data_IF_668428952165
#
_entry.id   IF_668428952165
#
_cell.length_a   1.000
_cell.length_b   1.000
_cell.length_c   1.000
_cell.angle_alpha   90.00
_cell.angle_beta   90.00
_cell.angle_gamma   90.00
#
_symmetry.space_group_name_H-M   'P 1'
#
loop_
_entity.id
_entity.type
_entity.pdbx_description
1 polymer ?
#
# COMPACT_ATOMS: atom_id res chain seq x y z
N UNK A 1 7.32 4.81 33.57
CA UNK A 1 8.31 4.37 33.46
C UNK A 1 8.66 3.41 32.11
N UNK A 2 9.25 4.09 30.74
CA UNK A 2 9.20 3.56 29.67
C UNK A 2 9.66 2.38 29.48
N UNK A 3 8.97 1.25 29.38
CA UNK A 3 9.57 -0.22 29.15
C UNK A 3 8.89 -0.72 27.71
N UNK A 4 8.25 -0.67 27.13
CA UNK A 4 7.38 -1.28 26.47
C UNK A 4 7.52 -0.50 24.91
N UNK A 5 7.45 1.26 24.80
CA UNK A 5 7.60 1.72 23.67
C UNK A 5 9.00 1.01 22.40
N UNK A 6 9.81 0.35 23.06
CA UNK A 6 10.87 0.16 22.33
C UNK A 6 11.17 -1.15 21.41
N UNK A 7 9.99 -1.79 21.52
CA UNK A 7 9.68 -2.77 20.63
C UNK A 7 8.53 -2.75 19.35
N UNK A 8 8.21 -1.47 19.06
CA UNK A 8 7.80 -1.32 18.08
C UNK A 8 8.43 -0.22 16.92
N UNK A 9 8.89 -0.67 15.91
CA UNK A 9 10.18 -0.05 14.80
C UNK A 9 8.79 0.18 14.31
N UNK A 10 8.31 1.88 14.01
CA UNK A 10 7.57 2.37 13.48
C UNK A 10 7.91 2.95 12.09
N UNK A 11 7.37 2.26 11.17
CA UNK A 11 7.89 2.45 9.52
C UNK A 11 6.80 2.78 9.15
N UNK A 12 7.64 3.71 7.55
CA UNK A 12 6.71 4.83 6.80
C UNK A 12 5.26 3.89 6.14
N UNK A 13 5.79 2.32 6.22
CA UNK A 13 4.09 1.92 6.36
C UNK A 13 2.90 2.18 6.91
N UNK A 14 3.61 2.14 8.58
CA UNK A 14 2.72 2.35 9.61
C UNK A 14 1.94 3.87 9.57
N UNK A 15 3.07 4.51 9.36
CA UNK A 15 2.34 6.11 9.58
C UNK A 15 1.30 5.80 8.01
N UNK A 16 1.40 5.74 6.85
CA UNK A 16 0.45 5.71 5.59
C UNK A 16 -0.82 4.89 5.96
N UNK A 17 -0.83 4.12 6.68
CA UNK A 17 -1.80 2.83 7.39
C UNK A 17 -2.86 4.00 7.84
N UNK A 18 -2.06 4.30 9.18
CA UNK A 18 -2.59 5.15 10.13
C UNK A 18 -3.29 6.48 10.14
N UNK A 19 -3.03 7.10 8.96
CA UNK A 19 -3.38 8.44 8.56
C UNK A 19 -4.47 7.58 7.20
N UNK A 20 -4.47 6.70 6.64
CA UNK A 20 -5.83 6.41 6.14
C UNK A 20 -6.58 6.11 6.93
N UNK A 21 -6.33 5.52 8.15
CA UNK A 21 -7.55 4.85 9.30
C UNK A 21 -8.15 5.84 10.14
N UNK A 22 -7.24 7.44 10.17
CA UNK A 22 -7.58 8.14 10.60
C UNK A 22 -8.17 9.59 9.53
N UNK A 23 -8.51 9.35 8.09
CA UNK A 23 -9.01 9.75 7.49
C UNK A 23 -10.54 9.05 6.99
N UNK A 24 -10.71 7.68 7.38
CA UNK A 24 -11.65 6.84 6.93
C UNK A 24 -12.25 7.27 8.47
N UNK A 25 -12.14 7.32 9.67
CA UNK A 25 -13.05 7.70 10.70
C UNK A 25 -13.67 8.85 10.42
N UNK A 26 -12.70 9.99 10.00
CA UNK A 26 -13.19 11.34 10.06
C UNK A 26 -14.64 11.47 8.65
N UNK A 27 -14.29 10.83 7.58
CA UNK A 27 -15.11 10.85 6.33
C UNK A 27 -16.11 9.81 6.02
N UNK A 28 -16.09 8.93 7.19
CA UNK A 28 -17.05 8.10 7.84
C UNK A 28 -17.05 7.42 6.63
N UNK A 29 -16.17 6.92 5.38
CA UNK A 29 -15.96 6.08 4.32
C UNK A 29 -15.33 5.00 4.68
N UNK A 30 -15.32 3.49 3.80
CA UNK A 30 -14.90 2.42 3.85
C UNK A 30 -13.72 2.44 3.61
N UNK A 31 -12.99 3.82 3.33
CA UNK A 31 -11.54 3.77 3.10
C UNK A 31 -10.54 3.39 4.33
N UNK A 32 -10.54 2.10 4.66
CA UNK A 32 -9.13 1.11 5.43
C UNK A 32 -8.06 1.43 5.10
N UNK A 33 -7.31 1.67 6.48
CA UNK A 33 -5.71 1.77 5.61
C UNK A 33 -5.38 0.42 5.46
N UNK A 34 -5.70 -0.40 5.41
CA UNK A 34 -5.86 -1.91 4.07
C UNK A 34 -6.10 -1.93 3.07
N UNK A 35 -7.30 -1.11 2.56
CA UNK A 35 -7.41 -0.74 1.00
C UNK A 35 -6.39 0.17 0.65
N UNK A 36 -6.40 1.31 1.47
CA UNK A 36 -5.13 1.98 0.85
C UNK A 36 -3.76 1.05 0.72
N UNK A 37 -3.13 0.58 1.60
CA UNK A 37 -1.93 -0.11 1.38
C UNK A 37 -2.16 -1.29 0.14
N UNK A 38 -3.41 -1.89 0.27
CA UNK A 38 -3.38 -2.80 -1.01
C UNK A 38 -3.56 -2.07 -2.60
N UNK A 39 -4.17 -0.59 -2.67
CA UNK A 39 -4.21 -0.09 -3.69
C UNK A 39 -2.79 0.42 -4.11
N UNK A 40 -2.19 0.96 -2.87
CA UNK A 40 -0.60 1.39 -3.47
C UNK A 40 0.42 0.30 -3.79
N UNK A 41 0.30 -0.84 -3.16
CA UNK A 41 1.11 -2.37 -3.62
C UNK A 41 0.41 -2.64 -5.06
N UNK A 42 -0.83 -2.36 -5.56
CA UNK A 42 -1.31 -3.00 -6.25
C UNK A 42 -0.97 -1.92 -8.11
N UNK A 43 -0.96 -0.59 -7.50
CA UNK A 43 -0.91 0.24 -8.14
C UNK A 43 1.24 0.53 -8.67
N UNK A 44 1.82 0.47 -7.53
CA UNK A 44 2.66 0.60 -7.53
C UNK A 44 3.86 -0.79 -8.17
N UNK A 45 3.18 -2.25 -7.74
CA UNK A 45 4.20 -3.23 -7.77
C UNK A 45 3.34 -4.38 -8.85
N UNK A 46 1.72 -4.39 -8.72
CA UNK A 46 1.63 -5.75 -9.21
C UNK A 46 0.98 -5.04 -10.66
N UNK A 47 -0.05 -4.11 -10.85
CA UNK A 47 0.04 -3.79 -12.41
C UNK A 47 0.98 -3.09 -13.35
N UNK A 48 2.05 -2.36 -12.65
CA UNK A 48 3.62 -2.51 -13.12
C UNK A 48 4.66 -3.18 -13.78
N UNK A 49 4.99 -4.11 -12.32
CA UNK A 49 5.70 -4.87 -12.58
C UNK A 49 5.31 -6.42 -12.49
N UNK A 50 4.29 -6.68 -11.68
CA UNK A 50 3.87 -8.40 -12.04
C UNK A 50 3.69 -8.53 -13.11
N UNK A 51 2.08 -7.98 -13.84
CA UNK A 51 1.26 -8.43 -15.03
C UNK A 51 2.21 -8.54 -15.91
N UNK A 52 3.32 -7.73 -16.47
CA UNK A 52 3.83 -7.52 -17.69
C UNK A 52 5.11 -8.81 -17.72
N UNK A 53 5.76 -8.75 -16.36
CA UNK A 53 6.56 -9.39 -16.58
C UNK A 53 6.27 -11.21 -16.25
N UNK A 54 5.20 -11.37 -15.32
CA UNK A 54 4.68 -12.70 -15.33
C UNK A 54 3.77 -12.98 -16.96
N UNK A 55 3.15 -12.29 -18.02
CA UNK A 55 2.66 -12.41 -18.48
C UNK A 55 3.74 -13.09 -19.70
N UNK A 56 5.21 -12.40 -19.64
CA UNK A 56 6.30 -12.68 -20.40
C UNK A 56 6.75 -13.76 -20.13
N UNK A 57 7.38 -14.48 -19.05
CA UNK A 57 7.91 -15.46 -18.31
C UNK A 57 7.00 -16.01 -18.18
N UNK A 58 5.86 -16.71 -18.10
CA UNK A 58 4.60 -18.17 -17.49
C UNK A 58 3.72 -17.82 -18.71
N UNK A 59 3.13 -18.68 -18.98
CA UNK A 59 1.64 -19.39 -19.76
C UNK A 59 0.48 -17.99 -18.89
N UNK A 60 -0.21 -17.64 -19.18
CA UNK A 60 -1.51 -17.00 -18.89
C UNK A 60 -2.08 -17.39 -17.82
N UNK A 61 -2.59 -19.00 -17.94
CA UNK A 61 -2.90 -19.17 -16.66
C UNK A 61 -2.08 -19.21 -15.50
N UNK A 62 -0.96 -19.49 -15.30
CA UNK A 62 0.13 -19.34 -14.67
C UNK A 62 0.53 -18.02 -14.29
N UNK A 63 0.36 -16.95 -14.84
CA UNK A 63 0.37 -15.55 -14.51
C UNK A 63 -0.20 -15.00 -13.84
N UNK A 64 -1.71 -15.57 -13.96
CA UNK A 64 -3.25 -15.48 -13.70
C UNK A 64 -3.05 -15.71 -12.03
N UNK A 65 -2.89 -16.92 -11.86
CA UNK A 65 -2.67 -17.49 -10.22
C UNK A 65 -1.42 -16.88 -9.57
N UNK A 66 -0.49 -16.35 -10.23
CA UNK A 66 0.84 -16.05 -9.85
C UNK A 66 0.44 -14.68 -9.07
N UNK A 67 -0.72 -13.69 -9.99
CA UNK A 67 -0.90 -12.44 -9.85
C UNK A 67 -1.69 -12.65 -8.37
N UNK A 68 -3.05 -13.41 -8.51
CA UNK A 68 -4.26 -13.98 -7.45
C UNK A 68 -3.22 -13.76 -6.30
N UNK A 69 -2.27 -14.67 -6.26
CA UNK A 69 -1.15 -14.62 -4.81
C UNK A 69 -0.68 -13.31 -4.29
N UNK A 70 0.11 -12.90 -5.19
CA UNK A 70 0.93 -11.79 -5.02
C UNK A 70 -0.52 -10.25 -4.77
N UNK A 71 -1.51 -10.25 -4.95
CA UNK A 71 -2.63 -9.34 -4.79
C UNK A 71 -2.98 -9.88 -3.24
N UNK A 72 -2.98 -11.32 -2.65
CA UNK A 72 -3.04 -11.57 -1.54
C UNK A 72 -2.44 -11.32 -0.75
N UNK A 73 -0.72 -11.02 -0.59
CA UNK A 73 0.63 -10.85 -0.18
C UNK A 73 0.04 -9.62 0.91
N UNK A 74 -0.04 -8.71 0.48
CA UNK A 74 -0.29 -6.96 1.06
C UNK A 74 -1.60 -7.17 2.18
N UNK A 75 -2.80 -8.11 1.79
CA UNK A 75 -4.16 -7.90 2.83
C UNK A 75 -3.58 -9.03 3.97
N UNK A 76 -2.63 -10.06 3.65
CA UNK A 76 -1.95 -10.93 4.51
C UNK A 76 -1.49 -10.42 5.75
N UNK A 77 -0.35 -9.41 4.94
CA UNK A 77 0.98 -9.04 5.27
C UNK A 77 0.38 -7.64 6.75
N UNK A 78 -0.26 -6.57 5.97
CA UNK A 78 -1.56 -6.10 6.75
C UNK A 78 -2.35 -7.02 8.04
N UNK A 79 -2.74 -8.10 7.89
CA UNK A 79 -3.38 -8.71 9.01
C UNK A 79 -2.50 -9.07 10.30
N UNK A 80 -1.66 -10.09 9.65
CA UNK A 80 -0.56 -9.78 10.39
C UNK A 80 0.49 -8.94 11.32
N UNK A 81 0.59 -7.89 10.58
CA UNK A 81 1.41 -6.76 11.01
C UNK A 81 0.95 -6.06 12.11
N UNK A 82 -1.14 -5.77 11.15
CA UNK A 82 -1.72 -4.74 12.21
C UNK A 82 -2.50 -5.29 13.24
N UNK A 83 -2.03 -6.42 14.35
CA UNK A 83 -3.05 -6.98 15.58
C UNK A 83 -3.66 -5.41 16.26
N UNK A 84 -4.71 -6.10 16.71
CA UNK A 84 -5.28 -4.56 17.67
C UNK A 84 -4.05 -4.34 18.71
N UNK A 85 -3.36 -4.61 19.49
CA UNK A 85 -2.51 -4.21 20.40
C UNK A 85 -1.72 -3.27 19.69
N UNK A 86 -1.39 -3.32 18.14
CA UNK A 86 -0.45 -2.55 17.82
C UNK A 86 -0.91 -1.21 17.17
N UNK A 87 -2.60 -1.43 17.03
CA UNK A 87 -3.06 -0.73 16.50
C UNK A 87 -3.35 0.63 17.79
N UNK A 88 -3.77 -0.12 18.84
CA UNK A 88 -4.19 1.16 19.76
C UNK A 88 -2.49 1.47 20.43
N UNK A 89 -1.13 0.94 19.79
CA UNK A 89 0.05 1.65 20.14
C UNK A 89 0.25 2.83 18.96
N UNK A 90 -0.30 2.66 18.21
CA UNK A 90 -0.41 3.32 16.89
C UNK A 90 -1.41 4.88 16.77
N UNK A 91 -2.37 4.50 17.45
CA UNK A 91 -3.40 5.49 18.17
C UNK A 91 -3.25 6.39 18.90
N UNK A 92 -2.22 6.01 19.99
CA UNK A 92 -1.50 6.71 21.27
C UNK A 92 -0.35 7.27 20.93
N UNK A 93 0.38 6.61 20.05
CA UNK A 93 1.34 7.32 19.33
C UNK A 93 1.27 8.92 18.63
N UNK A 94 0.45 8.25 17.40
CA UNK A 94 0.21 9.35 16.03
C UNK A 94 -1.09 10.03 16.43
N UNK A 95 -1.88 9.70 17.51
CA UNK A 95 -3.51 10.20 18.09
C UNK A 95 -3.37 11.89 18.07
N UNK A 96 -2.42 12.56 18.17
CA UNK A 96 -2.10 13.98 18.23
C UNK A 96 -2.09 14.29 16.94
N UNK A 97 -1.70 13.86 15.44
CA UNK A 97 -1.34 14.36 14.06
C UNK A 97 -3.46 15.19 13.96
N UNK A 98 -2.78 16.63 13.78
CA UNK A 98 -3.48 17.64 13.08
C UNK A 98 -3.31 17.93 11.28
N UNK A 99 -4.05 17.39 10.36
CA UNK A 99 -3.99 17.37 9.48
C UNK A 99 -4.01 15.88 8.40
N UNK A 100 -4.91 15.09 8.82
CA UNK A 100 -4.65 13.36 8.11
C UNK A 100 -4.74 13.92 7.01
N UNK A 101 -5.59 14.51 6.42
CA UNK A 101 -6.32 14.40 4.72
C UNK A 101 -5.16 15.19 4.38
N UNK A 102 -4.85 15.82 4.19
CA UNK A 102 -3.46 17.12 3.43
C UNK A 102 -1.97 15.58 3.80
N UNK A 103 -1.81 15.22 4.83
CA UNK A 103 -1.09 14.20 4.35
C UNK A 103 -0.97 12.70 3.54
N UNK A 104 -2.85 12.30 3.91
CA UNK A 104 -3.08 11.48 2.93
C UNK A 104 -3.02 11.87 1.31
N UNK A 105 -3.47 12.75 1.22
CA UNK A 105 -3.20 13.16 -0.52
C UNK A 105 -1.76 13.63 -0.60
N UNK A 106 -0.59 14.08 0.21
CA UNK A 106 0.28 13.75 -0.37
C UNK A 106 0.74 12.31 -1.06
N UNK A 107 0.28 11.18 0.39
CA UNK A 107 0.98 10.11 -0.15
C UNK A 107 0.38 9.55 -1.31
N UNK A 108 -1.18 10.41 -1.70
CA UNK A 108 -1.69 8.68 -2.79
C UNK A 108 -1.39 10.11 -4.14
N UNK A 109 -0.78 11.39 -3.96
CA UNK A 109 -0.30 12.45 -4.80
C UNK A 109 1.32 11.02 -5.37
N UNK A 110 2.20 10.68 -4.26
CA UNK A 110 3.14 10.03 -4.80
C UNK A 110 3.02 8.94 -5.29
N UNK A 111 2.02 8.15 -4.77
CA UNK A 111 1.51 6.66 -5.15
C UNK A 111 1.33 6.94 -6.91
N UNK A 112 0.71 8.27 -7.08
CA UNK A 112 0.15 8.62 -8.67
C UNK A 112 1.42 8.66 -9.45
N UNK A 113 2.24 9.60 -9.11
CA UNK A 113 3.24 9.82 -9.91
C UNK A 113 4.29 8.28 -9.76
N UNK A 114 4.41 7.84 -8.61
CA UNK A 114 4.91 6.41 -9.06
C UNK A 114 4.32 5.59 -10.11
N UNK A 115 3.17 5.77 -10.26
CA UNK A 115 2.02 4.56 -10.82
C UNK A 115 2.80 5.47 -12.21
N UNK A 116 2.93 6.42 -12.47
CA UNK A 116 3.09 7.41 -13.88
C UNK A 116 4.43 6.88 -14.21
N UNK A 117 5.62 7.31 -13.35
CA UNK A 117 6.97 6.97 -13.64
C UNK A 117 6.96 5.44 -14.16
N UNK A 118 6.38 4.69 -13.59
CA UNK A 118 6.38 3.09 -13.81
C UNK A 118 5.69 2.93 -14.90
N UNK A 119 4.48 3.42 -15.20
CA UNK A 119 4.05 3.31 -16.74
C UNK A 119 4.89 3.82 -17.59
N UNK A 120 5.60 4.96 -17.72
CA UNK A 120 6.87 5.22 -18.50
C UNK A 120 7.81 4.55 -18.51
N UNK A 121 8.00 3.91 -17.53
CA UNK A 121 9.25 2.90 -17.65
C UNK A 121 8.69 1.68 -18.83
N UNK A 122 7.77 1.20 -18.47
CA UNK A 122 7.58 0.22 -19.12
C UNK A 122 7.25 0.30 -21.00
N UNK A 123 6.41 1.59 -20.94
CA UNK A 123 6.71 2.23 -22.37
C UNK A 123 8.33 2.61 -22.97
N UNK A 124 9.23 2.85 -22.14
CA UNK A 124 10.50 3.17 -22.48
C UNK A 124 11.00 1.83 -22.15
N UNK A 125 10.51 0.64 -21.98
CA UNK A 125 11.39 -0.73 -21.81
C UNK A 125 10.63 -1.70 -22.93
N UNK A 126 9.46 -0.92 -23.97
CA UNK A 126 9.12 -2.27 -24.85
C UNK A 126 7.91 -3.21 -24.78
N UNK A 127 7.35 -2.45 -23.09
CA UNK A 127 6.77 -4.13 -22.67
C UNK A 127 4.92 -3.35 -23.19
N UNK A 128 5.06 -2.30 -23.15
CA UNK A 128 3.61 -1.87 -24.18
C UNK A 128 4.05 -0.95 -25.77
N UNK A 129 3.62 -1.71 -26.63
CA UNK A 129 3.52 -0.96 -27.72
C UNK A 129 2.41 -0.80 -28.02
N UNK A 130 2.02 0.81 -28.49
CA UNK A 130 1.00 0.94 -29.10
C UNK A 130 1.47 0.72 -30.72
N UNK A 131 0.00 -0.23 -30.88
CA UNK A 131 0.17 -0.82 -31.99
C UNK A 131 -1.10 -0.26 -32.75
#
# INVERSE_FOLDING_TARGET
>A
MDKDNRKYRFCFIDYMWYVAEKWSEREHNNLNGRMLLFLCWLFAITIPLGIPLLFRLFSWIIAFAIVMILCFLPDLFCQLRYTAERREALRKYYGKMKHSGRKLAKIVLIAIALTVANFALMFHFGFIHWA
#
